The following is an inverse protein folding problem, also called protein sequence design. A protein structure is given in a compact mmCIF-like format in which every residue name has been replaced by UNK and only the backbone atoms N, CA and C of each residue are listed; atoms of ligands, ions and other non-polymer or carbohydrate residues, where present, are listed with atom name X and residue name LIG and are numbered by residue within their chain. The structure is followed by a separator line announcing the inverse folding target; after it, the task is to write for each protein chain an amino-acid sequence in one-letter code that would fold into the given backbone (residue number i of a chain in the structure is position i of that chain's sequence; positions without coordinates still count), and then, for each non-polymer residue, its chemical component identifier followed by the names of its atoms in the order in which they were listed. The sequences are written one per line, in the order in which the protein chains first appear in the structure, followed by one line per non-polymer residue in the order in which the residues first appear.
data_IF_275331761268
#
_entry.id   IF_275331761268
#
_cell.length_a   1.000
_cell.length_b   1.000
_cell.length_c   1.000
_cell.angle_alpha   90.00
_cell.angle_beta   90.00
_cell.angle_gamma   90.00
#
_symmetry.space_group_name_H-M   'P 1'
#
loop_
_entity.id
_entity.type
_entity.pdbx_description
1 polymer ?
#
# COMPACT_ATOMS: atom_id res chain seq x y z
N UNK A 1 -10.93 -6.26 -91.11
CA UNK A 1 -10.61 -6.98 -89.86
C UNK A 1 -9.64 -6.11 -88.74
N UNK A 2 -10.67 -5.39 -87.79
CA UNK A 2 -10.16 -4.36 -86.60
C UNK A 2 -9.79 -5.55 -85.42
N UNK A 3 -8.45 -5.48 -84.62
CA UNK A 3 -8.51 -6.15 -83.30
C UNK A 3 -8.80 -5.47 -82.46
N UNK A 4 -9.79 -5.51 -81.05
CA UNK A 4 -9.71 -4.48 -79.98
C UNK A 4 -9.24 -5.59 -78.54
N UNK A 5 -8.18 -4.78 -78.57
CA UNK A 5 -7.23 -5.03 -77.61
C UNK A 5 -8.19 -4.38 -75.99
N UNK A 6 -8.75 -5.85 -75.14
CA UNK A 6 -9.22 -5.31 -73.72
C UNK A 6 -7.87 -5.08 -72.85
N UNK A 7 -7.67 -3.72 -72.20
CA UNK A 7 -7.01 -3.70 -71.26
C UNK A 7 -7.46 -4.21 -69.69
N UNK A 8 -7.56 -5.20 -69.11
CA UNK A 8 -7.74 -5.01 -67.65
C UNK A 8 -7.37 -4.54 -66.86
N UNK A 9 -7.91 -3.47 -66.48
CA UNK A 9 -7.04 -2.87 -64.92
C UNK A 9 -7.31 -3.78 -63.80
N UNK A 10 -6.06 -4.27 -63.08
CA UNK A 10 -6.39 -5.24 -61.97
C UNK A 10 -6.21 -4.31 -60.72
N UNK A 11 -7.20 -3.78 -59.70
CA UNK A 11 -7.27 -2.53 -58.79
C UNK A 11 -7.06 -3.84 -57.70
N UNK A 12 -5.81 -3.29 -56.67
CA UNK A 12 -5.32 -4.25 -55.81
C UNK A 12 -5.97 -3.26 -54.78
N UNK A 13 -6.82 -3.68 -53.96
CA UNK A 13 -7.32 -3.34 -52.94
C UNK A 13 -6.30 -3.56 -51.92
N UNK A 14 -5.79 -2.55 -51.01
CA UNK A 14 -4.99 -2.77 -50.04
C UNK A 14 -5.69 -2.57 -49.09
N UNK A 15 -6.31 -4.27 -48.55
CA UNK A 15 -7.15 -3.62 -46.58
C UNK A 15 -5.48 -3.80 -45.97
N UNK A 16 -5.68 -2.40 -45.00
CA UNK A 16 -5.03 -1.92 -44.29
C UNK A 16 -5.75 -2.77 -43.11
N UNK A 17 -4.75 -4.06 -42.37
CA UNK A 17 -5.09 -4.29 -40.98
C UNK A 17 -4.84 -3.19 -39.80
N UNK A 18 -6.26 -2.56 -39.63
CA UNK A 18 -6.03 -1.53 -38.74
C UNK A 18 -5.63 -2.84 -37.46
N UNK A 19 -4.57 -2.88 -37.03
CA UNK A 19 -4.07 -3.58 -35.65
C UNK A 19 -4.83 -2.57 -34.64
N UNK A 20 -6.02 -2.99 -34.21
CA UNK A 20 -6.48 -2.37 -32.36
C UNK A 20 -5.75 -2.60 -31.40
N UNK A 21 -4.78 -1.67 -31.38
CA UNK A 21 -3.67 -1.57 -29.99
C UNK A 21 -4.82 -1.64 -28.99
N UNK A 22 -4.75 -2.99 -28.66
CA UNK A 22 -5.61 -3.35 -27.14
C UNK A 22 -4.88 -2.60 -26.08
N UNK A 23 -5.36 -1.84 -25.24
CA UNK A 23 -4.91 -1.09 -23.90
C UNK A 23 -4.46 -2.25 -23.04
N UNK A 24 -2.99 -1.94 -22.38
CA UNK A 24 -2.38 -2.46 -22.17
C UNK A 24 -3.13 -2.61 -20.50
N UNK A 25 -3.71 -3.62 -20.03
CA UNK A 25 -4.23 -3.33 -18.58
C UNK A 25 -3.28 -3.93 -17.37
N UNK A 26 -2.54 -2.91 -16.71
CA UNK A 26 -2.36 -3.22 -15.33
C UNK A 26 -3.03 -3.74 -14.01
N UNK A 27 -2.65 -4.98 -13.45
CA UNK A 27 -3.42 -5.36 -12.12
C UNK A 27 -2.58 -4.51 -11.24
N UNK A 28 -3.39 -3.78 -10.32
CA UNK A 28 -2.71 -3.34 -9.02
C UNK A 28 -3.33 -4.04 -8.31
N UNK A 29 -2.81 -4.49 -6.89
CA UNK A 29 -3.32 -5.03 -5.58
C UNK A 29 -2.95 -4.41 -4.59
N UNK A 30 -4.09 -4.28 -3.64
CA UNK A 30 -3.96 -3.41 -2.34
C UNK A 30 -4.79 -4.70 -0.99
N UNK A 31 -4.56 -3.77 0.15
CA UNK A 31 -5.05 -4.62 0.80
C UNK A 31 -6.62 -4.32 1.26
N UNK A 32 -6.64 -3.11 1.41
CA UNK A 32 -8.14 -2.79 1.46
C UNK A 32 -8.48 -2.95 2.52
N UNK A 33 -7.95 -2.84 3.81
CA UNK A 33 -8.05 -2.88 5.13
C UNK A 33 -7.10 -2.02 6.02
N UNK A 34 -6.90 -0.52 5.26
CA UNK A 34 -6.22 0.27 5.99
C UNK A 34 -6.19 1.77 6.06
N UNK A 35 -7.04 2.29 6.37
CA UNK A 35 -7.68 3.55 6.24
C UNK A 35 -6.44 4.95 6.78
N UNK A 36 -6.62 5.44 6.51
CA UNK A 36 -7.00 6.32 5.07
C UNK A 36 -6.16 5.94 3.62
N UNK A 37 -5.03 5.21 3.62
CA UNK A 37 -4.25 4.47 2.31
C UNK A 37 -4.76 4.14 1.44
N UNK A 38 -5.73 2.73 2.35
CA UNK A 38 -6.36 2.06 1.37
C UNK A 38 -7.39 0.91 2.05
N UNK A 39 -8.62 0.83 1.61
CA UNK A 39 -10.02 0.66 2.41
C UNK A 39 -10.92 0.41 1.41
N UNK A 40 -12.02 -0.23 1.74
CA UNK A 40 -13.56 -0.68 1.29
C UNK A 40 -14.59 -0.10 1.65
N UNK A 41 -15.24 0.58 1.41
CA UNK A 41 -16.36 1.26 1.38
C UNK A 41 -17.65 0.33 1.31
N UNK A 42 -18.38 0.99 1.64
CA UNK A 42 -20.23 0.07 1.99
C UNK A 42 -20.32 -0.52 0.46
N UNK A 43 -20.14 -0.19 -0.33
CA UNK A 43 -20.16 -0.54 -1.44
C UNK A 43 -19.26 -1.48 -2.45
N UNK A 44 -18.27 -1.79 -1.36
CA UNK A 44 -17.14 -2.94 -2.08
C UNK A 44 -16.65 -2.21 -3.31
N UNK A 45 -16.24 -0.64 -2.98
CA UNK A 45 -14.77 0.00 -3.60
C UNK A 45 -14.07 -0.15 -2.95
N UNK A 46 -12.76 -0.04 -3.67
CA UNK A 46 -11.48 0.61 -3.45
C UNK A 46 -11.23 2.21 -3.16
N UNK A 47 -11.02 2.57 -2.00
CA UNK A 47 -10.21 3.95 -2.27
C UNK A 47 -9.47 3.98 -1.18
N UNK A 48 -9.03 5.00 -0.99
CA UNK A 48 -8.07 5.77 0.09
C UNK A 48 -6.89 6.29 -1.14
N UNK A 49 -5.45 6.79 -0.38
CA UNK A 49 -4.36 7.34 -0.63
C UNK A 49 -3.79 6.23 -1.56
N UNK A 50 -3.44 5.13 -1.23
CA UNK A 50 -2.97 4.15 -2.33
C UNK A 50 -3.71 3.66 -3.92
N UNK A 51 -4.93 4.02 -3.67
CA UNK A 51 -5.66 3.95 -4.34
C UNK A 51 -5.65 5.00 -5.59
N UNK A 52 -5.80 6.23 -4.78
CA UNK A 52 -5.83 7.63 -5.50
C UNK A 52 -4.39 7.74 -6.79
N UNK A 53 -3.44 7.61 -5.70
CA UNK A 53 -1.86 7.31 -5.79
C UNK A 53 -1.49 6.22 -7.07
N UNK A 54 -2.32 5.19 -6.96
CA UNK A 54 -2.12 4.05 -8.10
C UNK A 54 -3.33 3.85 -9.87
N UNK A 55 -4.27 4.83 -8.95
CA UNK A 55 -5.03 5.66 -10.75
C UNK A 55 -4.12 6.59 -11.21
N UNK A 56 -3.11 7.85 -10.41
CA UNK A 56 -2.59 8.54 -10.90
C UNK A 56 -1.54 7.75 -11.76
N UNK A 57 -0.59 7.44 -11.52
CA UNK A 57 0.44 6.61 -12.05
C UNK A 57 -0.23 5.84 -13.31
N UNK A 58 -1.41 5.27 -13.42
CA UNK A 58 -2.08 4.40 -14.04
C UNK A 58 -1.99 5.70 -15.04
N UNK A 59 -2.66 6.29 -15.37
CA UNK A 59 -3.24 7.92 -15.97
C UNK A 59 -1.64 8.47 -16.78
N UNK A 60 -1.11 8.41 -16.24
CA UNK A 60 0.57 9.29 -16.46
C UNK A 60 1.09 7.82 -17.61
N UNK A 61 0.82 6.60 -17.06
CA UNK A 61 1.05 5.45 -18.35
C UNK A 61 0.56 5.38 -19.36
N UNK A 62 -0.47 5.94 -19.11
CA UNK A 62 -1.99 5.79 -20.32
C UNK A 62 -2.16 4.41 -20.62
N UNK A 63 -2.24 3.82 -19.23
CA UNK A 63 -2.59 2.03 -19.31
C UNK A 63 -3.97 2.28 -18.78
N UNK A 64 -4.80 1.21 -19.05
CA UNK A 64 -6.41 0.56 -17.84
C UNK A 64 -5.92 0.00 -16.98
N UNK A 65 -5.98 0.33 -15.55
CA UNK A 65 -5.41 -0.15 -14.27
C UNK A 65 -7.26 -1.05 -13.97
N UNK A 66 -7.01 -2.52 -13.26
CA UNK A 66 -7.80 -2.89 -12.50
C UNK A 66 -6.99 -2.72 -11.14
N UNK A 67 -7.72 -2.42 -9.75
CA UNK A 67 -7.68 -2.67 -8.52
C UNK A 67 -7.95 -3.89 -7.67
N UNK A 68 -7.52 -4.40 -7.18
CA UNK A 68 -7.74 -5.83 -6.60
C UNK A 68 -7.26 -5.92 -5.13
N UNK A 69 -8.68 -6.03 -4.20
CA UNK A 69 -8.22 -6.05 -2.78
C UNK A 69 -7.39 -7.50 -2.56
N UNK A 70 -6.50 -7.76 -1.98
CA UNK A 70 -6.27 -8.72 -1.26
C UNK A 70 -5.35 -8.57 -0.12
N UNK A 71 -5.45 -9.74 1.01
CA UNK A 71 -5.51 -9.86 2.84
C UNK A 71 -3.59 -9.88 2.40
N UNK A 72 -3.39 -8.75 3.44
CA UNK A 72 -2.06 -8.82 3.33
C UNK A 72 -1.04 -10.21 3.68
N UNK A 73 -1.11 -10.60 4.26
CA UNK A 73 -0.06 -12.24 4.67
C UNK A 73 -0.45 -12.72 3.15
N UNK A 74 -1.23 -12.41 2.36
CA UNK A 74 -1.39 -13.57 1.17
C UNK A 74 -0.53 -12.40 -0.10
N UNK A 75 -0.56 -11.11 -0.12
CA UNK A 75 -0.23 -10.13 -1.08
C UNK A 75 1.00 -10.03 -1.86
N UNK A 76 2.41 -10.39 -1.22
CA UNK A 76 3.84 -10.98 -2.18
C UNK A 76 3.90 -11.93 -2.32
N UNK A 77 2.70 -13.33 -1.41
CA UNK A 77 2.97 -14.85 -2.57
C UNK A 77 1.88 -14.56 -3.63
N UNK A 78 0.80 -14.04 -3.76
CA UNK A 78 0.18 -13.34 -5.01
C UNK A 78 0.48 -12.77 -6.26
N UNK A 79 1.55 -11.95 -5.47
CA UNK A 79 2.03 -11.34 -6.69
C UNK A 79 3.23 -11.81 -7.20
N UNK A 80 4.10 -12.85 -6.67
CA UNK A 80 5.00 -13.83 -7.18
C UNK A 80 3.99 -15.14 -8.13
N UNK A 81 2.93 -15.15 -7.67
CA UNK A 81 2.01 -15.95 -8.63
C UNK A 81 1.36 -15.51 -9.41
N UNK A 82 2.02 -14.30 -9.91
CA UNK A 82 1.17 -13.61 -11.52
C UNK A 82 -0.62 -12.86 -11.53
N UNK A 83 -0.93 -13.34 -10.05
CA UNK A 83 -2.56 -12.73 -9.59
C UNK A 83 -2.45 -11.04 -10.09
N UNK A 84 -1.66 -10.50 -10.00
CA UNK A 84 -1.59 -8.89 -10.60
C UNK A 84 0.04 -8.65 -10.81
N UNK A 85 0.57 -7.03 -10.68
CA UNK A 85 1.69 -6.85 -12.02
C UNK A 85 2.14 -5.94 -10.81
N UNK A 86 1.49 -5.37 -9.68
CA UNK A 86 1.92 -4.41 -8.88
C UNK A 86 1.41 -4.19 -7.30
N UNK A 87 1.96 -4.12 -6.37
CA UNK A 87 1.52 -3.83 -4.96
C UNK A 87 1.35 -2.54 -4.84
N UNK A 88 0.84 -1.77 -4.81
CA UNK A 88 0.50 -0.44 -3.86
C UNK A 88 -0.57 -0.38 -2.58
N UNK A 89 -0.11 -0.79 -1.41
CA UNK A 89 -0.38 -1.22 -0.36
C UNK A 89 0.59 -0.59 0.73
N UNK A 90 0.98 0.87 1.04
CA UNK A 90 1.54 1.05 1.89
C UNK A 90 3.14 0.17 2.73
N UNK A 91 3.35 -0.77 1.72
CA UNK A 91 4.46 -1.65 1.67
C UNK A 91 5.70 -0.82 1.83
N UNK A 92 6.47 -0.87 3.37
CA UNK A 92 7.63 -0.85 4.05
C UNK A 92 8.57 -1.72 3.23
N UNK A 93 9.38 -0.87 3.20
CA UNK A 93 10.61 -1.66 2.50
C UNK A 93 11.70 -1.91 3.44
N UNK A 94 11.88 -3.56 3.10
CA UNK A 94 12.54 -4.43 4.61
C UNK A 94 13.02 -5.20 3.45
N UNK A 95 14.56 -5.17 3.85
CA UNK A 95 15.42 -6.26 3.33
C UNK A 95 15.03 -7.56 2.97
N UNK A 96 14.33 -8.30 3.96
CA UNK A 96 13.03 -9.42 3.61
C UNK A 96 12.71 -9.44 2.55
N UNK A 97 11.72 -8.29 2.59
CA UNK A 97 11.12 -7.95 1.26
C UNK A 97 11.89 -7.99 -0.31
N UNK A 98 13.07 -7.14 -0.21
CA UNK A 98 14.13 -7.36 -0.76
C UNK A 98 14.44 -8.20 -1.54
N UNK A 99 14.73 -9.60 -0.53
CA UNK A 99 15.32 -10.68 -1.08
C UNK A 99 14.05 -11.31 -2.01
N UNK A 100 12.87 -10.79 -1.96
CA UNK A 100 11.52 -11.40 -2.74
C UNK A 100 10.89 -10.69 -4.44
N UNK A 101 10.94 -9.56 -3.82
CA UNK A 101 10.42 -8.30 -4.74
C UNK A 101 11.80 -7.21 -4.72
N UNK A 102 11.22 -6.35 -6.02
CA UNK A 102 11.48 -5.33 -6.13
C UNK A 102 10.77 -3.96 -6.10
N UNK A 103 11.16 -3.02 -5.49
CA UNK A 103 10.64 -1.64 -5.09
C UNK A 103 11.20 -0.70 -6.07
N UNK A 104 9.84 0.13 -6.63
CA UNK A 104 10.32 1.64 -7.14
C UNK A 104 10.86 2.53 -5.82
N UNK A 105 11.15 3.64 -6.44
CA UNK A 105 11.18 4.49 -5.78
C UNK A 105 9.91 5.19 -4.13
N UNK A 106 11.21 5.55 -3.01
CA UNK A 106 9.65 5.69 -1.93
C UNK A 106 8.42 6.88 -2.61
N UNK A 107 6.83 6.60 -2.16
CA UNK A 107 6.14 7.75 -2.19
C UNK A 107 5.70 7.98 -1.05
N UNK A 108 5.86 7.56 0.27
CA UNK A 108 5.77 8.34 1.48
C UNK A 108 7.11 7.79 2.21
N UNK A 109 7.08 8.56 3.14
CA UNK A 109 8.10 8.22 4.58
C UNK A 109 6.41 7.82 5.79
N UNK A 110 7.31 6.74 6.38
CA UNK A 110 6.05 6.72 7.62
C UNK A 110 7.14 6.21 9.31
N UNK A 111 6.34 5.85 10.04
CA UNK A 111 6.72 5.67 11.47
C UNK A 111 6.27 4.78 12.17
N UNK A 112 6.86 3.78 13.03
CA UNK A 112 5.71 3.48 13.99
C UNK A 112 5.63 4.07 15.12
N UNK A 113 4.53 3.80 15.65
CA UNK A 113 3.91 4.27 16.77
C UNK A 113 3.12 3.60 17.46
N UNK A 114 2.89 3.94 18.76
CA UNK A 114 2.34 2.95 19.71
C UNK A 114 0.92 3.73 20.50
N UNK A 115 -0.12 3.19 20.12
CA UNK A 115 -1.95 3.71 21.19
C UNK A 115 -1.75 2.76 22.59
N UNK A 116 -2.45 3.19 23.45
CA UNK A 116 -3.32 2.59 24.79
C UNK A 116 -4.26 3.31 25.05
N UNK A 117 -4.86 2.40 26.00
CA UNK A 117 -5.94 2.85 26.30
C UNK A 117 -5.96 4.31 27.01
N UNK A 118 -7.12 4.87 26.91
CA UNK A 118 -6.98 6.44 27.92
C UNK A 118 -7.11 5.63 29.10
N UNK A 119 -6.07 6.77 30.16
CA UNK A 119 -5.60 6.18 31.74
C UNK A 119 -5.28 5.33 31.94
N UNK A 120 -4.45 4.52 30.78
CA UNK A 120 -3.19 4.01 31.14
C UNK A 120 -1.77 3.99 31.68
N UNK A 121 -0.96 3.52 32.25
CA UNK A 121 0.11 3.75 33.35
C UNK A 121 0.94 4.29 32.37
N UNK A 122 1.40 3.30 31.18
CA UNK A 122 2.35 4.11 30.06
C UNK A 122 2.59 5.26 30.12
N UNK A 123 4.34 5.74 29.92
CA UNK A 123 3.98 7.10 29.74
C UNK A 123 4.93 7.35 28.71
N UNK A 124 5.54 6.56 27.95
CA UNK A 124 6.89 6.09 26.88
C UNK A 124 7.02 4.98 25.97
N UNK A 125 7.48 4.61 24.78
CA UNK A 125 7.10 3.80 24.34
C UNK A 125 8.92 3.02 24.03
N UNK A 126 9.38 3.09 25.79
CA UNK A 126 10.65 2.16 25.43
C UNK A 126 10.27 1.13 25.94
N UNK A 127 11.18 -0.15 25.20
CA UNK A 127 10.87 -1.51 25.49
C UNK A 127 10.74 -1.76 27.06
N UNK A 128 11.20 -1.58 27.43
CA UNK A 128 11.29 -2.34 29.11
C UNK A 128 9.62 -1.58 29.84
N UNK A 129 9.41 -0.46 29.58
CA UNK A 129 8.24 -0.23 29.96
C UNK A 129 6.73 -1.11 29.80
N UNK A 130 6.89 -1.76 28.20
CA UNK A 130 6.12 -3.00 28.47
C UNK A 130 6.03 -4.46 28.53
N UNK A 131 6.91 -4.37 29.61
CA UNK A 131 7.32 -5.76 30.60
C UNK A 131 5.83 -6.35 30.84
N UNK A 132 5.39 -7.43 30.81
CA UNK A 132 4.76 -7.99 31.32
C UNK A 132 2.80 -7.52 30.70
N UNK A 133 3.20 -6.59 29.85
CA UNK A 133 1.82 -5.99 29.12
C UNK A 133 1.80 -7.15 27.51
N UNK A 134 0.19 -6.97 27.22
CA UNK A 134 -0.53 -7.66 26.33
C UNK A 134 0.00 -6.38 24.89
N UNK A 135 0.47 -6.42 24.28
CA UNK A 135 0.76 -6.04 22.86
C UNK A 135 0.61 -6.43 21.43
N UNK A 136 -0.68 -5.70 21.25
CA UNK A 136 -0.88 -6.35 19.55
C UNK A 136 -0.03 -5.49 18.17
N UNK A 137 -0.45 -5.89 17.29
CA UNK A 137 -0.03 -5.09 16.16
C UNK A 137 -0.35 -6.38 15.23
N UNK A 138 -0.86 -6.18 13.49
CA UNK A 138 -1.00 -7.02 12.46
C UNK A 138 0.45 -7.85 11.74
N UNK A 139 0.11 -8.87 11.86
CA UNK A 139 1.01 -10.10 11.40
C UNK A 139 1.51 -9.56 10.42
N UNK A 140 2.97 -10.26 9.90
CA UNK A 140 3.90 -10.27 8.19
C UNK A 140 4.07 -8.89 8.43
N UNK A 141 3.99 -7.52 9.29
CA UNK A 141 3.99 -6.29 9.28
C UNK A 141 5.39 -5.93 9.75
N UNK A 142 6.42 -4.49 9.39
CA UNK A 142 7.06 -4.34 10.35
C UNK A 142 6.63 -3.45 11.70
N UNK A 143 5.53 -3.54 11.78
CA UNK A 143 4.65 -3.16 13.55
C UNK A 143 4.73 -4.88 13.97
N UNK A 144 4.70 -5.72 13.28
CA UNK A 144 4.01 -6.80 13.78
C UNK A 144 6.10 -7.77 14.43
N UNK A 145 6.54 -7.36 13.47
CA UNK A 145 8.36 -7.75 13.70
C UNK A 145 8.52 -6.68 15.03
N UNK A 146 8.75 -5.64 14.62
CA UNK A 146 8.87 -4.59 16.05
C UNK A 146 8.38 -5.20 17.43
N UNK A 147 7.32 -5.38 17.87
CA UNK A 147 6.41 -6.18 18.58
C UNK A 147 6.98 -7.42 19.19
N UNK A 148 7.12 -8.28 18.39
CA UNK A 148 8.07 -9.34 18.74
C UNK A 148 9.50 -9.43 19.25
N UNK A 149 10.42 -8.73 17.98
CA UNK A 149 11.71 -8.74 18.14
C UNK A 149 12.26 -7.76 19.52
N UNK A 150 11.11 -6.63 19.58
CA UNK A 150 11.77 -6.06 20.63
C UNK A 150 11.28 -5.61 21.50
N UNK A 151 9.56 -5.80 21.98
CA UNK A 151 8.88 -5.63 22.86
C UNK A 151 8.49 -6.98 23.67
N UNK A 152 8.70 -8.03 23.22
CA UNK A 152 8.33 -9.48 23.44
C UNK A 152 9.69 -9.87 24.16
N UNK A 153 10.84 -9.43 22.97
CA UNK A 153 12.37 -10.04 23.64
C UNK A 153 12.30 -9.04 25.60
N UNK A 154 11.47 -7.46 25.74
CA UNK A 154 11.68 -7.19 26.62
C UNK A 154 10.67 -7.78 27.54
N UNK A 155 10.12 -8.98 27.15
CA UNK A 155 8.59 -9.52 28.67
C UNK A 155 7.47 -9.10 28.16
N UNK A 156 7.21 -7.97 26.81
CA UNK A 156 5.66 -8.18 26.77
C UNK A 156 5.64 -9.29 26.27
N UNK A 157 4.13 -9.75 26.39
CA UNK A 157 3.07 -10.54 25.80
C UNK A 157 2.55 -9.87 24.47
N UNK A 158 3.02 -10.50 23.16
CA UNK A 158 3.13 -10.20 22.04
C UNK A 158 1.54 -10.78 20.94
N UNK A 159 0.38 -10.11 20.70
CA UNK A 159 -0.51 -11.06 19.72
C UNK A 159 -0.61 -10.27 18.52
N UNK A 160 -0.36 -11.06 18.00
CA UNK A 160 -0.54 -11.11 16.45
C UNK A 160 -1.73 -11.19 15.70
N UNK A 161 -2.54 -10.33 15.09
CA UNK A 161 -3.99 -10.13 14.39
C UNK A 161 -3.52 -10.30 12.34
N UNK A 162 -4.70 -10.98 11.76
CA UNK A 162 -4.44 -11.22 10.17
C UNK A 162 -4.81 -9.61 9.81
N UNK A 163 -5.28 -8.64 10.39
CA UNK A 163 -5.61 -7.55 10.06
C UNK A 163 -5.08 -6.59 10.75
N UNK A 164 -5.19 -5.30 10.66
CA UNK A 164 -5.09 -3.97 11.65
C UNK A 164 -6.33 -3.93 12.70
N UNK A 165 -7.18 -3.52 11.57
CA UNK A 165 -8.86 -3.60 12.49
C UNK A 165 -9.35 -4.42 13.36
N UNK A 166 -8.51 -5.52 13.28
CA UNK A 166 -8.60 -6.85 14.21
C UNK A 166 -8.14 -6.00 15.63
N UNK A 167 -6.71 -6.05 15.89
CA UNK A 167 -5.91 -5.43 16.77
C UNK A 167 -6.70 -4.09 17.19
N UNK A 168 -7.10 -3.26 16.56
CA UNK A 168 -7.13 -2.21 16.89
C UNK A 168 -9.07 -2.65 17.59
N UNK A 169 -9.76 -3.20 17.07
CA UNK A 169 -10.76 -4.04 17.74
C UNK A 169 -10.38 -4.72 19.54
N UNK A 170 -9.04 -5.29 19.14
CA UNK A 170 -9.10 -5.62 20.85
C UNK A 170 -8.56 -4.71 22.12
N UNK A 171 -7.82 -3.59 21.50
CA UNK A 171 -7.22 -2.63 22.12
C UNK A 171 -8.80 -1.70 22.81
N UNK A 172 -9.37 -1.70 21.77
CA UNK A 172 -10.43 -0.53 22.28
C UNK A 172 -11.64 -1.56 23.13
N UNK A 173 -11.48 -2.84 23.49
CA UNK A 173 -11.83 -3.47 24.11
C UNK A 173 -11.19 -4.02 25.35
N UNK A 174 -9.95 -3.68 25.34
CA UNK A 174 -9.05 -3.78 26.48
C UNK A 174 -8.61 -5.25 26.55
N UNK A 175 -8.51 -5.75 25.58
CA UNK A 175 -7.81 -7.27 25.07
C UNK A 175 -6.09 -7.01 25.01
N UNK A 176 -5.88 -5.69 24.95
CA UNK A 176 -4.56 -5.13 24.48
C UNK A 176 -4.72 -4.56 25.90
N UNK A 177 -2.93 -4.24 25.91
CA UNK A 177 -3.12 -3.33 26.96
C UNK A 177 -1.80 -1.76 25.93
N UNK A 178 -1.19 -2.33 24.55
CA UNK A 178 -0.91 -1.44 23.90
C UNK A 178 -1.40 -2.10 22.57
N UNK A 179 -1.19 -0.99 21.50
CA UNK A 179 -1.11 -1.24 19.83
C UNK A 179 -0.05 -1.01 19.25
N UNK A 180 1.18 -1.60 18.74
CA UNK A 180 1.75 -0.90 17.72
C UNK A 180 1.49 -0.80 16.60
N UNK A 181 1.69 0.00 15.76
CA UNK A 181 0.94 0.84 14.07
C UNK A 181 2.05 1.58 13.71
N UNK A 182 1.40 2.04 11.94
CA UNK A 182 2.46 3.02 11.42
C UNK A 182 1.27 3.79 12.50
N UNK A 183 2.31 5.40 12.34
CA UNK A 183 1.99 6.45 13.09
C UNK A 183 0.76 7.10 11.92
N UNK A 184 0.37 7.47 10.86
CA UNK A 184 -0.75 7.96 10.58
C UNK A 184 -2.14 7.10 9.88
N UNK A 185 -1.81 5.81 9.68
CA UNK A 185 -3.43 5.20 10.00
C UNK A 185 -3.65 5.40 11.52
N UNK A 186 -2.94 5.06 12.22
CA UNK A 186 -3.36 5.17 13.74
C UNK A 186 -3.74 6.29 14.50
N UNK A 187 -3.08 7.82 13.83
CA UNK A 187 -4.02 9.19 14.22
C UNK A 187 -5.22 8.83 13.44
N UNK A 188 -5.55 8.27 12.13
CA UNK A 188 -6.82 8.71 11.60
C UNK A 188 -7.27 7.69 12.44
N UNK A 189 -7.29 6.62 12.87
CA UNK A 189 -8.14 5.62 13.68
C UNK A 189 -8.50 6.38 14.65
N UNK A 190 -7.42 7.27 15.88
CA UNK A 190 -7.46 7.80 16.71
C UNK A 190 -8.48 8.91 17.15
N UNK A 191 -8.42 9.35 15.73
CA UNK A 191 -9.29 10.77 15.34
C UNK A 191 -10.95 10.14 15.08
N UNK A 192 -11.29 9.04 14.37
CA UNK A 192 -12.37 8.27 14.32
C UNK A 192 -13.08 7.36 14.94
N UNK A 193 -12.80 5.89 15.49
CA UNK A 193 -13.17 4.84 15.76
C UNK A 193 -12.19 4.85 17.17
N UNK A 194 -11.27 5.24 17.15
CA UNK A 194 -10.42 5.21 18.62
C UNK A 194 -10.61 6.12 19.68
N UNK A 195 -11.23 7.30 19.08
CA UNK A 195 -11.49 8.66 19.73
C UNK A 195 -11.69 8.67 21.44
N UNK A 196 -12.82 7.58 21.63
CA UNK A 196 -13.16 7.98 22.55
C UNK A 196 -12.90 6.41 23.73
N UNK A 197 -12.24 5.66 23.09
CA UNK A 197 -11.08 4.44 23.76
C UNK A 197 -9.90 4.33 24.56
N UNK A 198 -9.20 5.58 22.97
CA UNK A 198 -7.49 5.09 23.14
C UNK A 198 -7.04 6.60 22.98
N UNK A 199 -5.63 6.85 23.14
CA UNK A 199 -4.88 7.66 22.91
C UNK A 199 -3.25 7.49 21.99
N UNK A 200 -2.67 8.16 21.54
CA UNK A 200 -1.34 7.87 20.83
C UNK A 200 -0.71 8.12 22.44
N UNK A 201 0.21 6.95 22.46
CA UNK A 201 1.12 6.98 23.75
C UNK A 201 2.60 7.83 23.21
N UNK A 202 2.99 7.50 22.00
CA UNK A 202 4.18 8.13 21.21
C UNK A 202 4.54 7.50 19.76
N UNK A 203 5.78 8.30 19.28
CA UNK A 203 6.61 7.77 18.11
C UNK A 203 7.43 6.97 18.62
N UNK A 204 8.10 5.67 17.86
CA UNK A 204 8.78 4.81 18.21
C UNK A 204 10.19 4.89 17.85
N UNK A 205 11.00 5.62 18.37
CA UNK A 205 12.07 6.39 17.91
C UNK A 205 13.21 5.00 16.92
N UNK A 206 13.62 5.67 15.48
CA UNK A 206 14.77 4.96 14.86
C UNK A 206 13.84 4.26 14.23
N UNK A 207 12.10 4.47 13.91
CA UNK A 207 11.80 3.30 12.83
C UNK A 207 11.00 4.15 12.14
N UNK A 208 11.81 5.34 11.31
CA UNK A 208 11.63 6.06 9.70
C UNK A 208 11.95 5.54 8.66
N UNK A 209 10.98 4.91 8.00
CA UNK A 209 10.62 3.79 7.13
C UNK A 209 10.20 4.17 5.37
N UNK A 210 10.59 4.06 4.38
CA UNK A 210 9.90 4.21 3.48
C UNK A 210 9.15 3.23 3.19
N UNK A 211 8.13 3.94 2.08
CA UNK A 211 6.83 2.82 1.84
C UNK A 211 6.82 3.07 -0.01
N UNK A 212 7.10 2.23 -0.50
CA UNK A 212 6.74 2.00 -1.87
C UNK A 212 6.06 0.97 -2.90
N UNK A 213 5.86 0.70 -3.77
CA UNK A 213 5.62 -0.32 -4.75
C UNK A 213 6.82 -1.41 -5.14
N UNK A 214 5.62 -2.46 -4.88
CA UNK A 214 6.47 -4.06 -4.96
C UNK A 214 6.14 -4.60 -6.81
N UNK A 215 7.05 -4.92 -7.02
CA UNK A 215 6.89 -5.77 -8.35
C UNK A 215 7.80 -7.00 -8.29
N UNK A 216 7.48 -7.72 -9.25
CA UNK A 216 8.64 -9.46 -9.02
C UNK A 216 9.87 -8.53 -9.38
N UNK A 217 11.09 -8.99 -8.94
CA UNK A 217 12.38 -8.99 -9.56
C UNK A 217 12.35 -8.81 -10.85
N UNK A 218 12.06 -9.54 -11.78
CA UNK A 218 12.14 -9.72 -13.17
C UNK A 218 11.67 -8.88 -13.82
N UNK A 219 10.66 -7.86 -13.08
CA UNK A 219 9.59 -6.86 -13.92
C UNK A 219 10.21 -5.61 -14.07
N UNK A 220 11.78 -5.08 -14.28
CA UNK A 220 12.10 -3.84 -14.02
C UNK A 220 11.88 -3.04 -14.85
N UNK A 221 11.20 -3.58 -16.26
CA UNK A 221 10.67 -2.52 -17.07
C UNK A 221 9.45 -1.71 -16.35
N UNK A 222 8.63 -2.51 -15.91
CA UNK A 222 7.96 -1.66 -15.02
C UNK A 222 8.17 -1.10 -13.71
N UNK A 223 8.81 -1.62 -13.32
CA UNK A 223 9.53 -0.77 -12.52
C UNK A 223 9.88 0.45 -12.41
N UNK A 224 10.99 0.99 -13.82
CA UNK A 224 11.23 2.19 -14.15
C UNK A 224 9.94 3.04 -14.59
N UNK A 225 8.69 2.47 -14.71
CA UNK A 225 7.84 3.08 -15.91
C UNK A 225 7.22 3.95 -14.96
N UNK A 226 6.91 2.38 -13.24
CA UNK A 226 6.09 3.06 -12.23
C UNK A 226 7.15 4.44 -11.80
N UNK A 227 8.28 4.08 -11.59
CA UNK A 227 9.22 5.14 -10.89
C UNK A 227 8.80 6.84 -11.72
N UNK A 228 9.11 6.50 -13.25
CA UNK A 228 8.85 7.73 -13.86
C UNK A 228 8.10 8.23 -13.96
N UNK A 229 6.68 7.14 -13.60
CA UNK A 229 5.31 8.05 -13.34
C UNK A 229 4.91 9.23 -12.34
N UNK A 230 5.23 7.98 -11.15
CA UNK A 230 5.64 8.80 -9.82
C UNK A 230 6.39 10.05 -9.71
N UNK A 231 7.99 10.30 -10.74
CA UNK A 231 8.29 10.98 -10.47
C UNK A 231 7.62 12.45 -11.56
N UNK A 232 6.90 11.85 -12.38
CA UNK A 232 5.87 13.01 -13.37
C UNK A 232 4.83 13.37 -12.00
N UNK A 233 3.97 12.25 -11.66
CA UNK A 233 2.82 13.14 -10.64
C UNK A 233 3.18 14.24 -9.56
N UNK A 234 4.75 13.83 -8.83
CA UNK A 234 5.43 14.33 -8.13
C UNK A 234 5.47 15.82 -8.43
N UNK A 235 6.16 16.04 -9.98
CA UNK A 235 6.86 17.39 -10.32
C UNK A 235 5.68 18.19 -11.32
N UNK A 236 4.11 17.60 -11.15
CA UNK A 236 3.41 18.55 -11.85
C UNK A 236 2.37 18.79 -10.82
N UNK A 237 2.10 18.35 -8.88
CA UNK A 237 1.92 18.46 -8.40
C UNK A 237 0.82 17.61 -8.12
N UNK A 238 0.30 16.82 -8.77
CA UNK A 238 -0.63 15.67 -8.60
C UNK A 238 -0.72 14.84 -7.62
N UNK A 239 0.41 14.37 -7.39
CA UNK A 239 0.56 13.81 -6.33
C UNK A 239 0.49 14.49 -4.83
N UNK A 240 0.93 15.94 -4.34
CA UNK A 240 -0.01 17.11 -3.47
C UNK A 240 -1.10 16.91 -3.15
N UNK A 241 -1.94 17.45 -4.34
CA UNK A 241 -3.38 17.11 -4.62
C UNK A 241 -3.80 16.04 -4.07
N UNK A 242 -3.41 14.94 -4.55
CA UNK A 242 -3.50 13.52 -3.91
C UNK A 242 -3.35 13.84 -2.63
N UNK A 243 -2.36 13.85 -2.06
CA UNK A 243 -2.20 13.65 -0.45
C UNK A 243 -2.50 14.78 0.31
N UNK A 244 -3.00 15.66 -0.14
CA UNK A 244 -3.80 17.01 0.84
C UNK A 244 -5.07 16.65 0.80
N UNK A 245 -5.43 15.50 0.17
CA UNK A 245 -6.54 15.26 0.87
C UNK A 245 -7.25 14.38 2.20
N UNK A 246 -6.06 13.64 2.71
CA UNK A 246 -5.69 12.56 3.43
C UNK A 246 -4.98 13.21 4.49
N UNK A 247 -3.73 13.90 4.18
CA UNK A 247 -3.15 14.59 5.03
C UNK A 247 -2.80 15.96 4.97
N UNK A 248 -3.06 16.59 6.24
CA UNK A 248 -2.69 17.85 6.48
C UNK A 248 -1.50 18.81 6.93
N UNK A 249 -0.74 17.56 6.48
CA UNK A 249 1.07 17.51 6.51
C UNK A 249 1.69 16.97 4.84
N UNK A 250 3.10 17.20 5.26
CA UNK A 250 3.46 16.43 3.63
C UNK A 250 3.72 15.19 4.16
N UNK A 251 3.91 13.96 3.76
CA UNK A 251 4.15 12.46 3.93
C UNK A 251 5.30 11.89 2.95
N UNK A 252 5.53 12.83 1.87
CA UNK A 252 6.91 12.18 0.97
C UNK A 252 8.17 12.54 1.63
#
# INVERSE_FOLDING_TARGET
MKRLTCLALASLAFCGVVATAQAETLRIATEGAYPPFNFVDSKNQLHGFDVDIANALCAKMQVECTLVAQDWDGIIPALLARKYDAVVASMVITEERQKKVSFTDRYYRTRLAVAVARGSELKDTRPESFKGLVVGAQSSTTQGMYAEDVFGAAGAEVKLYPSQDDANADLNTGRLDALVHDKFPLLDWLAKDGKDCCTLLGDIQGTDDEVAIAVRQEDNALRERLNKALAEIIQDGTYKQIASRYFPFDIY
#
